data_IF_551995634640
#
_entry.id   IF_551995634640
#
_cell.length_a   1.000
_cell.length_b   1.000
_cell.length_c   1.000
_cell.angle_alpha   90.00
_cell.angle_beta   90.00
_cell.angle_gamma   90.00
#
_symmetry.space_group_name_H-M   'P 1'
#
loop_
_entity.id
_entity.type
_entity.pdbx_description
1 polymer ?
#
# COMPACT_ATOMS: atom_id res chain seq x y z
N UNK A 1 8.24 -50.25 34.82
CA UNK A 1 7.73 -50.10 33.41
C UNK A 1 8.84 -48.71 33.29
N UNK A 2 9.38 -49.14 32.36
CA UNK A 2 10.84 -48.18 32.30
C UNK A 2 10.19 -47.29 31.02
N UNK A 3 9.38 -45.90 30.64
CA UNK A 3 9.33 -45.34 29.95
C UNK A 3 10.54 -44.65 29.02
N UNK A 4 11.01 -44.86 28.06
CA UNK A 4 12.16 -44.43 27.37
C UNK A 4 11.74 -42.87 27.15
N UNK A 5 12.72 -41.99 27.50
CA UNK A 5 12.67 -40.69 26.62
C UNK A 5 12.06 -40.58 25.66
N UNK A 6 11.52 -39.86 24.89
CA UNK A 6 11.26 -39.85 23.51
C UNK A 6 12.02 -38.95 22.68
N UNK A 7 12.42 -39.69 22.28
CA UNK A 7 13.47 -38.78 21.61
C UNK A 7 13.25 -37.93 20.69
N UNK A 8 13.94 -36.50 21.03
CA UNK A 8 13.79 -34.91 20.37
C UNK A 8 14.83 -35.33 18.94
N UNK A 9 13.71 -35.96 17.98
CA UNK A 9 14.15 -35.63 16.49
C UNK A 9 15.32 -34.57 16.39
N UNK A 10 16.61 -34.84 16.58
CA UNK A 10 17.45 -33.55 16.07
C UNK A 10 17.24 -33.28 14.17
N UNK A 11 17.17 -32.16 14.15
CA UNK A 11 17.00 -32.75 12.28
C UNK A 11 18.00 -32.74 11.25
N UNK A 12 18.77 -33.30 11.76
CA UNK A 12 20.24 -33.70 11.50
C UNK A 12 20.38 -35.36 10.54
N UNK A 13 19.25 -36.27 11.04
CA UNK A 13 19.12 -36.99 10.20
C UNK A 13 18.60 -37.13 8.94
N UNK A 14 20.24 -37.44 7.99
CA UNK A 14 19.43 -37.39 7.03
C UNK A 14 18.31 -38.59 5.86
N UNK A 15 16.75 -37.82 5.41
CA UNK A 15 16.21 -38.33 4.90
C UNK A 15 17.02 -39.25 3.99
N UNK A 16 16.57 -40.37 3.93
CA UNK A 16 17.29 -41.38 2.78
C UNK A 16 16.83 -41.16 1.24
N UNK A 17 15.16 -40.78 1.79
CA UNK A 17 14.67 -40.47 0.29
C UNK A 17 14.73 -39.00 -0.40
N UNK A 18 15.91 -38.23 0.23
CA UNK A 18 16.41 -37.09 -0.29
C UNK A 18 17.17 -36.78 -2.26
N UNK A 19 16.32 -36.50 -2.99
CA UNK A 19 16.56 -36.35 -4.06
C UNK A 19 18.01 -35.68 -4.14
N UNK A 20 18.96 -36.23 -5.00
CA UNK A 20 19.86 -35.73 -5.26
C UNK A 20 20.22 -34.62 -6.22
N UNK A 21 19.01 -34.15 -6.66
CA UNK A 21 18.95 -32.86 -7.19
C UNK A 21 19.23 -31.57 -6.94
N UNK A 22 20.13 -30.52 -7.14
CA UNK A 22 20.21 -29.03 -5.97
C UNK A 22 19.02 -28.44 -6.40
N UNK A 23 17.92 -28.08 -5.41
CA UNK A 23 17.12 -27.49 -5.02
C UNK A 23 17.48 -25.86 -4.80
N UNK A 24 16.76 -24.92 -4.60
CA UNK A 24 16.49 -23.71 -4.29
C UNK A 24 15.71 -23.49 -2.65
N UNK A 25 15.46 -24.67 -2.49
CA UNK A 25 14.48 -24.27 -1.18
C UNK A 25 15.38 -23.88 0.44
N UNK A 26 14.54 -23.04 0.65
CA UNK A 26 15.24 -22.29 1.81
C UNK A 26 15.04 -23.26 3.53
N UNK A 27 15.76 -24.30 3.62
CA UNK A 27 15.21 -25.61 4.84
C UNK A 27 15.23 -24.74 6.16
N UNK A 28 16.72 -24.19 6.77
CA UNK A 28 16.70 -23.40 7.64
C UNK A 28 17.51 -21.70 7.11
N UNK A 29 17.18 -20.96 8.14
CA UNK A 29 17.74 -19.65 8.26
C UNK A 29 17.34 -18.53 9.44
N UNK A 30 18.22 -18.54 10.13
CA UNK A 30 18.50 -17.72 11.40
C UNK A 30 17.56 -18.33 12.44
N UNK A 31 17.47 -19.62 12.45
CA UNK A 31 17.18 -20.36 13.46
C UNK A 31 15.59 -20.82 13.08
N UNK A 32 15.23 -20.34 12.02
CA UNK A 32 13.89 -21.09 11.40
C UNK A 32 14.56 -21.40 10.57
N UNK A 33 13.22 -22.59 10.60
CA UNK A 33 12.95 -24.03 10.03
C UNK A 33 11.86 -24.02 8.77
N UNK A 34 11.67 -24.73 8.03
CA UNK A 34 10.96 -24.61 6.85
C UNK A 34 10.79 -25.83 6.30
N UNK A 35 9.58 -26.29 5.79
CA UNK A 35 9.36 -27.33 5.00
C UNK A 35 8.59 -27.35 4.42
N UNK A 36 8.03 -27.81 2.94
CA UNK A 36 7.99 -27.42 1.70
C UNK A 36 7.24 -29.05 1.25
N UNK A 37 5.66 -28.89 0.55
CA UNK A 37 5.28 -30.09 -0.19
C UNK A 37 5.95 -30.48 -1.31
N UNK A 38 5.61 -31.27 -2.41
CA UNK A 38 6.40 -31.75 -3.16
C UNK A 38 5.94 -30.89 -4.65
N UNK A 39 4.88 -29.66 -4.30
CA UNK A 39 5.08 -28.38 -5.48
C UNK A 39 6.10 -27.64 -5.11
N UNK A 40 6.30 -27.89 -3.74
CA UNK A 40 7.57 -26.39 -3.49
C UNK A 40 7.05 -25.39 -2.72
N UNK A 41 5.46 -25.69 -2.30
CA UNK A 41 4.92 -24.88 -1.34
C UNK A 41 5.03 -24.86 0.22
N UNK A 42 5.46 -24.26 0.85
CA UNK A 42 5.67 -24.02 2.56
C UNK A 42 5.04 -24.53 2.74
N UNK A 43 4.78 -25.84 3.53
CA UNK A 43 3.50 -26.32 4.62
C UNK A 43 4.14 -25.89 6.32
N UNK A 44 5.11 -26.42 6.41
CA UNK A 44 5.37 -26.10 7.95
C UNK A 44 6.88 -25.35 8.41
N UNK A 45 5.97 -24.27 9.57
CA UNK A 45 7.55 -23.31 9.74
C UNK A 45 7.73 -23.49 10.71
N UNK A 46 8.67 -23.81 11.92
CA UNK A 46 9.38 -23.28 13.24
C UNK A 46 10.05 -22.49 13.52
N UNK A 47 9.52 -21.60 14.35
CA UNK A 47 10.47 -20.41 14.99
C UNK A 47 10.36 -20.12 16.13
N UNK A 48 11.82 -20.40 16.66
CA UNK A 48 11.93 -20.23 18.34
C UNK A 48 10.87 -20.90 19.01
N UNK A 49 10.68 -22.56 18.89
CA UNK A 49 9.59 -23.13 19.23
C UNK A 49 8.18 -23.07 19.17
N UNK A 50 7.55 -22.30 18.44
CA UNK A 50 6.31 -22.32 17.48
C UNK A 50 6.17 -22.57 16.09
N UNK A 51 5.16 -23.68 16.14
CA UNK A 51 4.79 -24.68 15.04
C UNK A 51 3.52 -23.29 14.02
N UNK A 52 3.88 -23.17 12.82
CA UNK A 52 2.92 -22.54 12.23
C UNK A 52 2.63 -23.87 10.75
N UNK A 53 1.45 -23.68 10.44
CA UNK A 53 1.20 -25.04 9.43
C UNK A 53 0.14 -23.82 8.21
N UNK A 54 0.70 -24.74 7.42
CA UNK A 54 -0.30 -23.56 5.54
C UNK A 54 -0.26 -24.98 4.90
N UNK A 55 -1.66 -24.65 4.55
CA UNK A 55 -2.70 -25.65 3.80
C UNK A 55 -2.98 -24.66 2.49
N UNK A 56 -2.62 -25.46 1.31
CA UNK A 56 -2.68 -25.09 -0.25
C UNK A 56 -3.80 -25.24 -1.37
N UNK A 57 -4.62 -24.58 -1.72
CA UNK A 57 -5.37 -25.70 -2.84
C UNK A 57 -4.59 -25.57 -4.12
N UNK A 58 -5.40 -26.12 -4.87
CA UNK A 58 -5.31 -26.81 -6.03
C UNK A 58 -4.48 -25.67 -6.86
N UNK A 59 -4.51 -24.66 -6.81
CA UNK A 59 -3.76 -23.53 -7.80
C UNK A 59 -2.77 -23.34 -7.33
N UNK A 60 -2.01 -23.82 -5.87
CA UNK A 60 -0.87 -23.04 -5.24
C UNK A 60 -1.27 -21.90 -4.45
N UNK A 61 -2.38 -21.75 -4.09
CA UNK A 61 -3.01 -20.35 -3.55
C UNK A 61 -2.93 -20.70 -1.79
N UNK A 62 -2.58 -20.41 -1.32
CA UNK A 62 -2.71 -20.48 0.47
C UNK A 62 -4.09 -20.32 1.23
N UNK A 63 -4.67 -21.27 1.37
CA UNK A 63 -6.22 -21.36 1.62
C UNK A 63 -6.34 -21.64 3.42
N UNK A 64 -5.50 -22.18 3.59
CA UNK A 64 -4.98 -21.76 5.35
C UNK A 64 -3.94 -21.60 6.05
N UNK A 65 -4.21 -21.01 6.94
CA UNK A 65 -3.00 -21.11 8.21
C UNK A 65 -3.19 -21.38 9.45
N UNK A 66 -2.29 -22.22 10.22
CA UNK A 66 -2.86 -22.44 11.85
C UNK A 66 -1.40 -22.26 12.36
N UNK A 67 -1.68 -21.65 13.77
CA UNK A 67 -0.29 -22.23 14.80
C UNK A 67 -0.86 -22.54 16.10
N UNK A 68 -0.60 -22.59 17.02
CA UNK A 68 -0.65 -22.57 18.54
C UNK A 68 -1.63 -21.90 19.10
N UNK A 69 -2.01 -20.44 18.54
CA UNK A 69 -2.74 -19.14 19.00
C UNK A 69 -3.87 -19.52 17.86
N UNK A 70 -3.96 -19.53 16.55
CA UNK A 70 -5.01 -18.94 15.55
C UNK A 70 -4.81 -20.33 14.48
N UNK A 71 -6.22 -19.63 13.83
CA UNK A 71 -6.31 -20.52 12.45
C UNK A 71 -7.01 -19.28 11.56
N UNK A 72 -6.32 -18.97 10.56
CA UNK A 72 -6.95 -17.83 9.23
C UNK A 72 -7.31 -19.35 7.77
N UNK A 73 -8.61 -18.91 7.89
CA UNK A 73 -9.10 -19.20 6.18
C UNK A 73 -9.35 -18.22 5.59
N UNK A 74 -8.72 -18.74 3.64
CA UNK A 74 -8.45 -17.42 2.87
C UNK A 74 -9.48 -17.99 1.65
N UNK A 75 -10.14 -17.35 1.18
CA UNK A 75 -10.80 -17.39 -0.60
C UNK A 75 -10.03 -16.56 -1.61
N UNK A 76 -10.70 -17.00 -2.27
CA UNK A 76 -9.77 -16.30 -3.45
C UNK A 76 -11.43 -16.31 -4.54
N UNK A 77 -11.22 -15.13 -5.72
CA UNK A 77 -11.91 -15.72 -7.10
C UNK A 77 -11.24 -16.15 -7.87
N UNK A 78 -12.04 -16.51 -9.13
CA UNK A 78 -11.35 -17.21 -10.26
C UNK A 78 -9.66 -16.68 -11.01
N UNK A 79 -9.92 -15.40 -10.26
CA UNK A 79 -8.39 -14.47 -10.82
C UNK A 79 -7.21 -15.03 -10.18
N UNK A 80 -7.76 -15.17 -9.19
CA UNK A 80 -6.69 -15.38 -7.93
C UNK A 80 -6.39 -14.53 -7.27
N UNK A 81 -7.50 -13.17 -7.03
CA UNK A 81 -7.58 -12.23 -5.86
C UNK A 81 -8.28 -12.44 -5.15
N UNK A 82 -7.58 -12.33 -3.75
CA UNK A 82 -8.38 -12.16 -2.52
C UNK A 82 -9.37 -12.14 -2.52
N UNK A 83 -10.74 -12.69 -2.00
CA UNK A 83 -12.52 -12.62 -1.74
C UNK A 83 -12.31 -12.31 0.07
N UNK A 84 -11.77 -12.88 0.52
CA UNK A 84 -12.13 -13.03 2.36
C UNK A 84 -10.95 -13.47 2.95
N UNK A 85 -10.84 -13.04 4.28
CA UNK A 85 -9.88 -13.71 5.40
C UNK A 85 -10.44 -13.98 6.09
N UNK A 86 -10.33 -15.30 7.26
CA UNK A 86 -11.36 -14.79 8.35
C UNK A 86 -10.56 -15.96 9.26
N UNK A 87 -9.99 -15.10 10.77
CA UNK A 87 -9.15 -16.07 11.59
C UNK A 87 -9.85 -15.51 12.71
N UNK A 88 -9.66 -16.73 13.21
CA UNK A 88 -9.86 -17.48 14.86
C UNK A 88 -9.07 -17.81 15.98
N UNK A 89 -9.13 -17.51 16.80
CA UNK A 89 -8.42 -17.64 18.22
C UNK A 89 -8.33 -18.76 18.20
N UNK A 90 -7.51 -19.46 18.64
CA UNK A 90 -7.95 -21.08 19.88
C UNK A 90 -7.88 -20.82 20.62
N UNK A 91 -9.34 -21.54 21.73
CA UNK A 91 -9.98 -21.29 22.95
C UNK A 91 -10.07 -22.63 23.62
N UNK A 92 -9.78 -22.68 24.33
CA UNK A 92 -10.52 -23.76 25.27
C UNK A 92 -11.37 -23.69 26.52
N UNK A 93 -12.56 -24.00 26.73
CA UNK A 93 -13.69 -23.41 27.51
C UNK A 93 -13.01 -24.42 29.16
N UNK A 94 -13.48 -23.85 29.93
CA UNK A 94 -13.34 -24.06 31.31
C UNK A 94 -14.43 -24.90 31.21
N UNK A 95 -14.17 -26.04 31.71
CA UNK A 95 -15.91 -27.04 32.31
C UNK A 95 -16.30 -25.97 33.17
N UNK A 96 -15.14 -25.69 34.25
CA UNK A 96 -15.70 -24.98 36.06
C UNK A 96 -16.46 -23.84 35.22
N UNK A 97 -16.60 -22.91 34.27
CA UNK A 97 -16.70 -21.82 34.05
C UNK A 97 -18.41 -21.70 33.56
N UNK A 98 -18.48 -20.79 33.54
CA UNK A 98 -20.40 -20.52 33.05
C UNK A 98 -20.35 -20.03 31.62
N UNK A 99 -21.20 -20.23 30.98
CA UNK A 99 -21.04 -20.19 29.41
C UNK A 99 -20.64 -18.55 29.35
N UNK A 100 -21.32 -17.63 29.78
CA UNK A 100 -21.13 -16.28 29.87
C UNK A 100 -20.10 -16.00 29.57
N UNK A 101 -18.82 -16.87 30.85
CA UNK A 101 -17.75 -15.92 31.18
C UNK A 101 -16.68 -16.82 30.14
N UNK A 102 -17.14 -18.01 29.51
CA UNK A 102 -16.22 -18.74 28.66
C UNK A 102 -16.35 -17.99 27.15
N UNK A 103 -17.46 -17.22 27.09
CA UNK A 103 -18.16 -16.26 25.77
C UNK A 103 -16.93 -15.49 26.26
N UNK A 104 -17.01 -14.42 27.12
CA UNK A 104 -16.40 -13.17 27.11
C UNK A 104 -14.52 -13.75 26.63
N UNK A 105 -14.00 -14.87 27.36
CA UNK A 105 -12.65 -14.88 27.16
C UNK A 105 -12.71 -14.96 25.76
N UNK A 106 -13.54 -16.05 25.06
CA UNK A 106 -12.93 -16.07 24.16
C UNK A 106 -13.24 -14.49 22.86
N UNK A 107 -14.09 -14.06 23.13
CA UNK A 107 -14.51 -12.53 22.62
C UNK A 107 -12.80 -11.84 22.77
N UNK A 108 -12.60 -11.65 24.04
CA UNK A 108 -10.79 -11.43 24.32
C UNK A 108 -10.04 -11.47 23.83
N UNK A 109 -10.06 -12.96 23.67
CA UNK A 109 -8.89 -13.33 23.09
C UNK A 109 -8.73 -13.00 21.88
N UNK A 110 -10.02 -13.00 20.70
CA UNK A 110 -10.05 -12.46 19.48
C UNK A 110 -9.83 -11.17 19.25
N UNK A 111 -10.04 -10.17 20.02
CA UNK A 111 -9.70 -9.09 20.00
C UNK A 111 -7.67 -9.11 20.05
N UNK A 112 -7.61 -9.37 21.35
CA UNK A 112 -5.83 -9.41 21.78
C UNK A 112 -5.32 -10.28 20.42
N UNK A 113 -5.91 -10.82 20.05
CA UNK A 113 -5.16 -11.56 18.67
C UNK A 113 -5.59 -11.08 17.19
N UNK A 114 -6.47 -10.11 17.37
CA UNK A 114 -6.62 -8.69 15.97
C UNK A 114 -7.43 -9.84 15.32
N UNK A 115 -8.15 -11.27 15.56
CA UNK A 115 -8.72 -11.84 14.71
C UNK A 115 -9.96 -11.68 14.27
N UNK A 116 -10.77 -11.95 13.18
CA UNK A 116 -12.00 -11.87 12.86
C UNK A 116 -12.07 -12.27 11.19
N UNK A 117 -13.21 -11.96 10.61
CA UNK A 117 -13.56 -11.38 9.34
C UNK A 117 -12.96 -10.56 8.61
N UNK A 118 -12.87 -10.44 7.04
CA UNK A 118 -11.95 -9.21 6.28
C UNK A 118 -12.59 -9.60 5.17
N UNK A 119 -13.64 -8.51 3.83
CA UNK A 119 -13.56 -8.90 2.75
C UNK A 119 -13.03 -8.00 1.95
N UNK A 120 -12.65 -8.40 0.76
CA UNK A 120 -11.68 -7.49 -0.12
C UNK A 120 -12.40 -7.28 -1.12
N UNK A 121 -12.84 -6.11 -1.82
CA UNK A 121 -12.68 -5.50 -3.26
C UNK A 121 -11.68 -5.11 -3.96
N UNK A 122 -11.76 -5.36 -5.15
CA UNK A 122 -10.70 -4.79 -6.42
C UNK A 122 -10.93 -4.02 -7.26
N UNK A 123 -10.32 -3.10 -7.76
CA UNK A 123 -10.11 -2.14 -8.88
C UNK A 123 -9.10 -2.91 -9.74
N UNK A 124 -9.31 -3.59 -10.91
CA UNK A 124 -7.92 -4.75 -11.79
C UNK A 124 -7.45 -5.19 -10.62
N UNK A 125 -6.22 -4.91 -10.54
CA UNK A 125 -5.37 -5.77 -9.41
C UNK A 125 -5.25 -4.91 -8.86
N UNK A 126 -5.54 -3.47 -8.25
CA UNK A 126 -5.22 -3.28 -7.09
C UNK A 126 -6.62 -3.52 -5.90
N UNK A 127 -6.04 -3.80 -4.98
CA UNK A 127 -6.81 -3.89 -3.89
C UNK A 127 -8.24 -2.10 -3.46
N UNK A 128 -8.92 -2.04 -3.74
CA UNK A 128 -9.97 -1.17 -3.60
C UNK A 128 -10.12 -0.77 -2.39
N UNK A 129 -10.65 -1.85 -1.91
CA UNK A 129 -11.14 -1.90 -0.47
C UNK A 129 -11.17 -3.26 0.70
N UNK A 130 -10.92 -2.63 2.24
CA UNK A 130 -10.84 -4.13 3.19
C UNK A 130 -12.84 -3.21 3.28
N UNK A 131 -13.24 -4.61 3.91
CA UNK A 131 -14.11 -4.41 4.65
C UNK A 131 -14.27 -5.18 5.87
N UNK A 132 -14.50 -4.93 7.39
CA UNK A 132 -14.98 -5.94 8.75
C UNK A 132 -16.20 -5.70 8.84
N UNK A 133 -16.71 -6.72 9.55
CA UNK A 133 -18.17 -6.42 10.31
C UNK A 133 -18.17 -6.06 11.83
N UNK A 134 -19.09 -5.71 12.48
CA UNK A 134 -18.90 -5.38 13.69
C UNK A 134 -18.12 -6.86 14.50
N UNK A 135 -17.26 -6.59 15.46
CA UNK A 135 -16.19 -7.72 16.07
C UNK A 135 -17.35 -7.84 17.63
N UNK A 136 -17.82 -6.98 18.04
CA UNK A 136 -18.73 -6.96 19.57
C UNK A 136 -19.60 -6.02 19.48
N UNK A 137 -20.79 -6.05 21.01
CA UNK A 137 -21.64 -5.10 21.07
C UNK A 137 -21.23 -3.32 21.17
N UNK A 138 -21.51 -2.84 20.47
CA UNK A 138 -20.88 -1.30 20.39
C UNK A 138 -20.12 -1.01 18.84
N UNK A 139 -19.35 -1.58 18.42
CA UNK A 139 -18.11 -1.89 17.20
C UNK A 139 -19.14 -1.53 15.83
N UNK A 140 -19.29 -0.69 15.13
CA UNK A 140 -20.00 -0.21 13.95
C UNK A 140 -19.52 -1.33 12.74
N UNK A 141 -18.42 -1.65 12.85
CA UNK A 141 -17.59 -2.50 11.75
C UNK A 141 -16.37 -1.28 11.14
N UNK A 142 -16.09 -1.40 10.13
CA UNK A 142 -15.18 -0.80 9.20
C UNK A 142 -14.76 -0.80 7.92
N UNK A 143 -14.91 -0.05 6.69
CA UNK A 143 -14.17 -0.24 5.48
C UNK A 143 -13.17 0.33 5.41
N UNK A 144 -12.02 0.86 4.54
CA UNK A 144 -11.17 1.24 4.22
C UNK A 144 -10.92 1.28 2.76
N UNK A 145 -11.03 2.36 2.35
CA UNK A 145 -10.45 2.31 0.76
C UNK A 145 -9.23 2.81 0.36
N UNK A 146 -9.23 2.32 -0.34
CA UNK A 146 -7.74 2.69 -1.38
C UNK A 146 -7.57 3.05 -2.54
N UNK A 147 -6.74 4.32 -2.78
CA UNK A 147 -6.35 4.93 -3.66
C UNK A 147 -5.33 4.85 -4.38
N UNK A 148 -5.08 4.69 -5.31
CA UNK A 148 -3.62 4.21 -5.96
C UNK A 148 -3.26 5.41 -7.23
N UNK A 149 -2.02 5.26 -7.77
CA UNK A 149 -2.09 6.61 -8.80
C UNK A 149 -2.19 5.69 -9.86
N UNK A 150 -3.00 6.32 -10.83
CA UNK A 150 -3.25 5.79 -12.37
C UNK A 150 -2.56 4.46 -13.09
N UNK A 151 -3.17 3.66 -12.91
CA UNK A 151 -2.19 2.49 -13.76
C UNK A 151 -0.83 2.10 -13.09
N UNK A 152 -0.56 1.78 -11.18
CA UNK A 152 0.34 1.78 -10.80
C UNK A 152 -0.27 1.37 -9.18
N UNK A 153 0.54 0.53 -8.51
CA UNK A 153 0.82 0.12 -7.14
C UNK A 153 0.97 0.80 -5.81
N UNK A 154 1.19 2.64 -6.43
CA UNK A 154 1.93 3.70 -5.42
C UNK A 154 0.33 4.01 -4.87
N UNK A 155 0.75 4.20 -3.20
CA UNK A 155 -0.92 4.35 -2.46
C UNK A 155 -0.83 5.87 -2.35
N UNK A 156 -1.81 6.43 -2.75
CA UNK A 156 -2.27 7.69 -2.71
C UNK A 156 -2.84 8.61 -1.45
N UNK A 157 -4.15 7.76 -0.97
CA UNK A 157 -5.20 7.89 0.22
C UNK A 157 -5.65 6.66 0.84
N UNK A 158 -6.23 6.37 2.37
CA UNK A 158 -6.89 5.68 2.83
C UNK A 158 -7.84 6.92 2.94
N UNK A 159 -9.19 6.04 2.96
CA UNK A 159 -10.31 6.56 3.45
C UNK A 159 -11.24 5.26 4.05
N UNK A 160 -11.00 5.61 6.04
CA UNK A 160 -12.07 4.84 6.71
C UNK A 160 -13.27 5.30 6.48
N UNK A 161 -14.59 4.50 6.65
CA UNK A 161 -16.05 4.80 7.10
C UNK A 161 -16.19 3.18 8.64
N UNK A 162 -16.71 3.96 9.30
CA UNK A 162 -16.89 3.03 10.66
C UNK A 162 -18.28 2.79 10.16
N UNK A 163 -18.17 1.50 9.54
CA UNK A 163 -19.04 1.00 8.39
C UNK A 163 -18.49 -0.38 7.73
N UNK A 164 -19.60 -1.33 7.67
CA UNK A 164 -19.23 -2.58 6.89
C UNK A 164 -19.75 -1.94 5.48
N UNK A 165 -18.80 -2.37 3.76
CA UNK A 165 -19.52 -2.18 2.80
C UNK A 165 -20.90 -2.79 2.45
N UNK A 166 -21.72 -2.03 2.28
CA UNK A 166 -22.71 -2.44 1.69
C UNK A 166 -22.57 -3.29 0.19
N UNK A 167 -23.35 -4.69 0.30
CA UNK A 167 -23.22 -5.37 -1.01
C UNK A 167 -24.64 -5.13 -1.58
N UNK A 168 -24.87 -5.84 -3.06
CA UNK A 168 -25.93 -5.58 -3.64
C UNK A 168 -26.15 -7.33 -3.66
N UNK A 169 -27.72 -7.66 -2.98
CA UNK A 169 -27.61 -9.25 -2.94
C UNK A 169 -27.55 -9.67 -3.95
N UNK A 170 -27.07 -10.79 -4.30
CA UNK A 170 -27.04 -11.90 -5.75
C UNK A 170 -28.08 -12.38 -6.06
N UNK A 171 -29.07 -12.19 -7.13
CA UNK A 171 -30.15 -12.69 -7.40
C UNK A 171 -30.04 -14.20 -7.74
N UNK A 172 -30.76 -14.97 -7.44
CA UNK A 172 -30.94 -16.43 -8.08
C UNK A 172 -31.41 -16.60 -9.32
N UNK A 173 -30.71 -16.53 -10.14
CA UNK A 173 -31.07 -17.09 -11.55
C UNK A 173 -31.39 -18.52 -11.92
N UNK A 174 -31.63 -19.37 -11.05
CA UNK A 174 -31.16 -21.28 -11.44
C UNK A 174 -32.56 -21.39 -11.91
N UNK A 175 -33.34 -20.77 -11.55
CA UNK A 175 -34.91 -21.32 -12.08
C UNK A 175 -35.60 -20.76 -13.06
N UNK A 176 -35.27 -19.32 -13.60
CA UNK A 176 -35.75 -18.40 -14.39
C UNK A 176 -34.25 -17.79 -15.66
N UNK A 177 -34.07 -17.66 -16.65
CA UNK A 177 -33.61 -17.00 -17.45
C UNK A 177 -33.32 -15.50 -16.61
N UNK A 178 -31.75 -14.82 -17.03
CA UNK A 178 -31.36 -13.71 -16.46
C UNK A 178 -31.92 -12.92 -16.98
N UNK A 179 -32.20 -11.51 -16.55
CA UNK A 179 -33.47 -10.56 -16.75
C UNK A 179 -32.64 -9.35 -16.20
N UNK A 180 -31.83 -8.63 -17.20
CA UNK A 180 -31.48 -7.45 -16.82
C UNK A 180 -31.63 -6.36 -16.21
N UNK A 181 -33.29 -5.85 -16.50
CA UNK A 181 -34.24 -4.84 -15.40
C UNK A 181 -34.57 -5.24 -14.37
N UNK A 182 -33.90 -6.47 -13.81
CA UNK A 182 -34.69 -7.65 -12.68
C UNK A 182 -32.89 -7.53 -11.92
N UNK A 183 -31.74 -7.34 -12.21
CA UNK A 183 -30.46 -7.94 -11.40
C UNK A 183 -30.50 -6.09 -10.98
N UNK A 184 -30.03 -6.38 -9.30
CA UNK A 184 -30.21 -5.22 -8.60
C UNK A 184 -29.00 -4.27 -8.70
N UNK A 185 -28.08 -4.70 -9.13
CA UNK A 185 -26.50 -4.63 -10.00
C UNK A 185 -26.83 -3.10 -11.23
N UNK A 186 -27.46 -3.46 -11.47
CA UNK A 186 -28.03 -2.54 -12.47
C UNK A 186 -28.75 -1.58 -12.62
N UNK A 187 -29.95 -1.40 -11.82
CA UNK A 187 -30.75 -0.88 -11.00
C UNK A 187 -30.63 0.30 -9.88
N UNK A 188 -29.75 -0.48 -8.97
CA UNK A 188 -29.46 0.36 -7.65
C UNK A 188 -28.35 1.25 -8.13
N UNK A 189 -28.78 2.86 -7.76
CA UNK A 189 -27.88 3.99 -7.63
C UNK A 189 -27.49 3.93 -6.32
N UNK A 190 -26.13 3.50 -5.73
CA UNK A 190 -26.36 3.87 -4.52
C UNK A 190 -25.49 5.41 -4.36
N UNK A 191 -26.30 5.99 -3.82
CA UNK A 191 -25.12 7.59 -3.30
C UNK A 191 -23.94 7.44 -2.67
N UNK A 192 -22.94 8.51 -3.27
CA UNK A 192 -21.98 9.03 -2.53
C UNK A 192 -21.65 8.97 -0.66
N UNK A 193 -21.49 8.07 -0.03
CA UNK A 193 -21.28 8.08 1.50
C UNK A 193 -20.07 8.64 1.64
N UNK A 194 -20.01 9.82 2.86
CA UNK A 194 -18.99 10.08 3.31
C UNK A 194 -18.10 9.35 3.82
N UNK A 195 -16.66 9.85 4.15
CA UNK A 195 -15.95 9.11 5.12
C UNK A 195 -15.74 9.72 6.02
N UNK A 196 -15.38 8.59 7.21
CA UNK A 196 -14.98 9.53 8.82
C UNK A 196 -13.76 9.86 8.81
N UNK A 197 -12.58 8.89 7.91
CA UNK A 197 -11.35 9.82 8.34
C UNK A 197 -10.83 9.50 6.52
N UNK A 198 -9.57 10.23 6.58
CA UNK A 198 -8.77 10.50 5.38
C UNK A 198 -7.19 10.66 5.88
N UNK A 199 -6.70 9.75 5.06
CA UNK A 199 -5.36 10.00 5.64
C UNK A 199 -4.45 9.57 3.81
N UNK A 200 -3.21 10.75 3.78
CA UNK A 200 -2.00 10.85 2.31
C UNK A 200 -0.89 9.42 2.86
N UNK A 201 -0.75 9.10 1.80
CA UNK A 201 0.15 8.40 2.16
C UNK A 201 1.37 9.19 1.20
N UNK A 202 3.13 9.03 1.79
CA UNK A 202 4.01 9.04 1.73
C UNK A 202 4.68 8.24 1.38
N UNK A 203 5.47 7.83 0.09
CA UNK A 203 6.12 7.14 -0.29
C UNK A 203 7.42 7.04 -0.29
N UNK A 204 8.38 6.14 -0.46
CA UNK A 204 9.85 6.42 -0.81
C UNK A 204 9.67 6.11 -2.47
N UNK A 205 11.06 6.21 -2.84
CA UNK A 205 11.04 6.20 -4.35
C UNK A 205 10.86 4.72 -5.07
N UNK A 206 10.04 3.82 -4.43
CA UNK A 206 9.80 2.53 -5.23
C UNK A 206 8.27 2.34 -4.62
N UNK A 207 8.03 3.51 -4.16
CA UNK A 207 6.12 3.14 -4.21
C UNK A 207 5.28 2.91 -2.61
N UNK A 208 7.15 2.17 -1.46
CA UNK A 208 6.56 2.19 -0.54
C UNK A 208 6.27 3.15 0.67
N UNK A 209 4.86 2.96 1.36
CA UNK A 209 4.52 3.43 1.81
C UNK A 209 5.38 3.91 3.28
N UNK A 210 6.02 5.33 3.21
CA UNK A 210 6.59 5.55 4.59
C UNK A 210 6.16 6.07 5.75
N UNK A 211 5.24 7.02 5.18
CA UNK A 211 4.57 7.79 6.44
C UNK A 211 2.82 8.41 6.09
N UNK A 212 2.00 8.06 6.57
CA UNK A 212 0.80 8.53 6.96
C UNK A 212 0.42 9.54 7.01
N UNK A 213 -0.32 10.87 6.95
CA UNK A 213 -1.04 12.26 7.63
C UNK A 213 -1.87 12.35 7.60
N UNK A 214 -2.43 13.13 8.80
CA UNK A 214 -3.98 13.15 8.90
C UNK A 214 -4.09 14.21 8.18
N UNK A 215 -5.36 14.86 8.59
CA UNK A 215 -6.50 15.78 7.56
C UNK A 215 -5.55 17.08 7.72
N UNK A 216 -5.06 17.35 9.45
CA UNK A 216 -4.13 18.53 9.54
C UNK A 216 -2.90 18.48 9.25
N UNK A 217 -2.62 17.51 8.41
CA UNK A 217 -1.07 17.25 7.91
C UNK A 217 0.02 16.98 8.83
N UNK A 218 -0.39 16.07 10.38
CA UNK A 218 -0.01 15.43 11.48
C UNK A 218 0.57 13.63 10.88
N UNK A 219 1.63 13.77 11.19
CA UNK A 219 2.32 11.92 11.31
C UNK A 219 0.81 11.50 11.71
N UNK A 220 0.21 10.50 11.21
CA UNK A 220 -1.10 9.36 11.52
C UNK A 220 -0.24 7.95 12.05
N UNK A 221 0.21 7.84 10.88
CA UNK A 221 1.26 6.53 10.62
C UNK A 221 2.86 6.68 10.60
N UNK A 222 3.49 5.66 11.28
CA UNK A 222 5.24 5.87 10.24
C UNK A 222 5.71 4.57 9.93
N UNK A 223 6.01 4.29 9.16
CA UNK A 223 7.09 3.04 9.20
C UNK A 223 8.53 3.22 8.86
N UNK A 224 9.56 2.01 9.60
CA UNK A 224 10.28 2.17 9.81
C UNK A 224 10.95 0.78 9.43
N UNK A 225 11.63 0.82 8.11
CA UNK A 225 11.74 -0.36 7.21
C UNK A 225 13.60 -1.44 7.20
N UNK A 226 13.83 -2.46 7.41
CA UNK A 226 14.69 -3.11 6.59
C UNK A 226 14.63 -3.09 5.39
N UNK A 227 15.87 -3.70 4.57
CA UNK A 227 16.02 -3.58 3.38
C UNK A 227 15.03 -4.46 2.52
N UNK A 228 14.45 -5.49 3.36
CA UNK A 228 13.74 -6.47 2.84
C UNK A 228 12.62 -6.32 3.13
N UNK A 229 11.48 -5.81 3.72
CA UNK A 229 10.40 -5.08 3.92
C UNK A 229 9.51 -5.18 5.64
N UNK A 230 10.74 -5.89 6.49
CA UNK A 230 10.46 -6.09 7.78
C UNK A 230 10.14 -4.54 8.07
N UNK A 231 9.24 -4.36 8.69
CA UNK A 231 8.82 -2.66 9.35
C UNK A 231 8.50 -2.97 10.55
N UNK A 232 8.69 -1.54 11.67
CA UNK A 232 8.48 -1.08 12.52
C UNK A 232 7.64 -0.10 12.41
N UNK A 233 6.52 0.09 12.85
CA UNK A 233 5.15 1.01 12.55
C UNK A 233 5.08 1.83 14.01
N UNK A 234 4.59 2.92 14.14
CA UNK A 234 4.33 4.30 14.81
C UNK A 234 3.25 4.76 14.30
N UNK A 235 2.11 4.78 15.37
CA UNK A 235 1.01 5.28 15.43
C UNK A 235 0.58 6.75 16.15
N UNK A 236 -0.17 7.88 15.85
CA UNK A 236 -0.23 8.65 16.50
C UNK A 236 -1.56 8.38 17.75
N UNK A 237 -1.50 9.37 18.54
CA UNK A 237 -2.77 9.10 19.49
C UNK A 237 -4.32 9.28 18.47
N UNK A 238 -4.41 9.92 17.62
CA UNK A 238 -4.86 10.42 16.56
C UNK A 238 -5.79 8.93 15.46
N UNK A 239 -4.43 8.42 15.10
CA UNK A 239 -4.64 7.29 14.31
C UNK A 239 -5.28 6.53 14.71
N UNK A 240 -4.75 6.42 16.20
CA UNK A 240 -5.42 4.88 17.39
C UNK A 240 -7.00 5.30 17.73
N UNK A 241 -6.99 6.83 17.96
CA UNK A 241 -8.79 6.86 18.13
C UNK A 241 -9.53 6.79 16.93
N UNK A 242 -9.25 7.26 15.51
CA UNK A 242 -9.92 6.69 14.68
C UNK A 242 -9.87 5.52 14.14
N UNK A 243 -8.47 4.32 14.85
CA UNK A 243 -8.99 3.03 13.91
C UNK A 243 -7.90 2.85 12.70
N UNK A 244 -6.89 3.69 12.56
CA UNK A 244 -6.26 3.99 11.28
C UNK A 244 -4.97 3.50 11.52
N UNK A 245 -4.79 2.81 10.63
CA UNK A 245 -3.64 1.92 10.36
C UNK A 245 -3.24 1.60 8.72
N UNK A 246 -2.11 0.57 8.32
CA UNK A 246 -1.99 0.70 7.40
C UNK A 246 -1.34 -1.13 7.14
N UNK A 247 -1.82 -1.64 6.61
CA UNK A 247 -1.31 -2.62 5.71
C UNK A 247 -0.98 -3.12 4.51
N UNK A 248 -0.92 -2.19 3.60
CA UNK A 248 0.15 -1.93 2.91
C UNK A 248 1.81 -1.62 2.86
N UNK A 249 2.47 -2.78 1.72
CA UNK A 249 4.02 -2.78 2.20
C UNK A 249 4.53 -2.29 0.63
N UNK A 250 5.46 -3.00 -0.18
CA UNK A 250 5.93 -3.04 -1.39
C UNK A 250 4.76 -2.74 -2.30
N UNK A 251 4.99 -1.77 -2.90
CA UNK A 251 3.53 -2.22 -4.50
C UNK A 251 3.31 -3.58 -4.66
N UNK A 252 2.23 -4.03 -4.60
CA UNK A 252 1.39 -4.99 -4.73
C UNK A 252 1.05 -5.73 -3.38
N UNK A 253 1.82 -5.38 -2.01
CA UNK A 253 1.78 -6.48 -1.14
C UNK A 253 1.00 -5.89 0.15
N UNK A 254 0.22 -6.56 0.62
CA UNK A 254 -0.49 -6.65 1.80
C UNK A 254 -0.02 -7.52 2.89
N UNK A 255 0.05 -6.95 4.25
CA UNK A 255 0.51 -7.25 5.40
C UNK A 255 -0.73 -8.17 6.34
N UNK A 256 -0.79 -9.56 6.36
CA UNK A 256 -1.36 -10.37 7.05
C UNK A 256 -0.65 -10.72 8.38
N UNK A 257 -1.01 -10.16 9.14
CA UNK A 257 -0.43 -10.16 10.93
C UNK A 257 -0.98 -11.66 11.41
N UNK A 258 -1.85 -12.40 11.12
CA UNK A 258 -2.17 -13.51 11.51
C UNK A 258 -0.81 -14.52 11.02
N UNK A 259 -0.32 -14.31 9.95
CA UNK A 259 0.72 -15.07 8.79
C UNK A 259 2.41 -14.69 9.63
N UNK A 260 2.43 -13.25 9.58
CA UNK A 260 3.30 -12.40 9.49
C UNK A 260 3.98 -12.33 7.82
N UNK A 261 3.33 -12.99 7.13
CA UNK A 261 3.63 -12.68 5.58
C UNK A 261 2.81 -11.61 5.29
N UNK A 262 3.06 -11.32 4.24
CA UNK A 262 2.87 -9.99 2.92
C UNK A 262 2.29 -11.00 1.89
N UNK A 263 0.82 -10.97 1.42
CA UNK A 263 0.01 -11.32 0.17
C UNK A 263 0.54 -10.29 -0.56
N UNK A 264 1.01 -11.02 -1.91
CA UNK A 264 1.22 -10.11 -3.21
C UNK A 264 0.72 -11.18 -3.94
N UNK A 265 -0.40 -10.41 -4.53
CA UNK A 265 -1.18 -10.99 -5.38
C UNK A 265 -1.14 -12.59 -5.50
N UNK A 266 -0.40 -13.17 -6.38
CA UNK A 266 -0.29 -14.38 -7.01
C UNK A 266 0.50 -15.18 -5.74
N UNK A 267 1.69 -14.47 -4.97
CA UNK A 267 2.45 -15.69 -4.08
C UNK A 267 2.75 -14.68 -2.90
N UNK A 268 2.90 -15.24 -1.75
CA UNK A 268 2.76 -14.65 -0.47
C UNK A 268 4.47 -14.68 -0.01
N UNK A 269 4.85 -13.37 0.54
CA UNK A 269 5.78 -13.13 1.12
C UNK A 269 6.74 -13.04 2.45
N UNK A 270 7.81 -13.53 2.77
CA UNK A 270 8.42 -13.26 3.93
C UNK A 270 8.86 -12.52 4.04
N UNK A 271 9.07 -11.62 4.75
CA UNK A 271 10.19 -10.50 4.61
C UNK A 271 11.86 -10.49 6.04
N UNK A 272 11.18 -11.61 6.61
CA UNK A 272 12.70 -12.64 7.60
C UNK A 272 13.48 -13.16 6.42
N UNK A 273 13.21 -14.14 5.80
CA UNK A 273 13.59 -14.63 4.63
C UNK A 273 14.21 -14.19 3.22
N UNK A 274 13.28 -13.26 3.22
CA UNK A 274 13.31 -12.11 2.35
C UNK A 274 13.21 -13.05 0.60
N UNK A 275 12.26 -13.19 0.49
CA UNK A 275 11.67 -14.51 -0.30
C UNK A 275 10.05 -14.91 -0.63
N UNK A 276 9.91 -15.35 -1.53
CA UNK A 276 8.44 -15.74 -1.75
C UNK A 276 8.44 -17.48 -0.57
N UNK A 277 7.47 -17.82 -0.40
CA UNK A 277 7.25 -19.24 0.03
C UNK A 277 6.60 -19.85 -0.54
N UNK A 278 6.15 -19.96 -1.67
CA UNK A 278 5.46 -20.87 -3.19
C UNK A 278 6.59 -20.44 -4.27
N UNK A 279 6.20 -20.78 -5.70
CA UNK A 279 7.00 -21.19 -6.50
C UNK A 279 6.32 -20.07 -7.36
N UNK A 280 7.03 -19.80 -8.09
CA UNK A 280 6.56 -18.65 -9.24
C UNK A 280 4.94 -19.28 -10.17
N UNK A 281 4.04 -18.74 -10.24
CA UNK A 281 3.00 -19.17 -11.10
C UNK A 281 3.33 -19.80 -12.24
N UNK A 282 4.17 -18.31 -12.98
CA UNK A 282 4.50 -18.57 -14.10
C UNK A 282 5.98 -19.30 -14.40
N UNK A 283 6.45 -19.82 -13.48
CA UNK A 283 7.84 -20.59 -13.49
C UNK A 283 9.10 -19.79 -14.00
N UNK A 284 9.62 -20.67 -14.63
CA UNK A 284 10.92 -19.89 -15.33
C UNK A 284 10.78 -18.92 -16.39
N UNK A 285 9.84 -18.07 -16.39
CA UNK A 285 9.49 -16.91 -16.83
C UNK A 285 9.71 -15.88 -15.88
N UNK A 286 9.33 -16.03 -14.89
CA UNK A 286 9.70 -15.26 -13.81
C UNK A 286 10.84 -15.39 -13.41
N UNK A 287 11.97 -16.06 -14.09
CA UNK A 287 13.30 -16.54 -13.83
C UNK A 287 13.21 -17.64 -12.83
N UNK A 288 15.23 -18.18 -13.34
CA UNK A 288 15.64 -19.33 -12.48
C UNK A 288 15.14 -19.33 -11.12
N UNK A 289 15.38 -18.44 -10.31
CA UNK A 289 15.20 -18.41 -8.81
C UNK A 289 13.64 -18.31 -8.64
N UNK A 290 12.03 -19.73 -8.74
CA UNK A 290 11.16 -19.27 -8.58
C UNK A 290 10.70 -18.77 -7.79
N UNK A 291 11.71 -18.48 -6.36
CA UNK A 291 10.93 -17.82 -5.01
C UNK A 291 11.66 -16.49 -4.91
N UNK A 292 12.39 -15.91 -5.64
CA UNK A 292 13.17 -15.00 -5.22
C UNK A 292 12.03 -13.53 -6.08
N UNK A 293 12.51 -12.58 -4.73
CA UNK A 293 11.42 -11.75 -4.84
C UNK A 293 12.21 -10.82 -5.69
N UNK A 294 13.16 -9.95 -5.48
CA UNK A 294 13.80 -9.08 -6.28
C UNK A 294 15.38 -9.22 -6.17
N UNK A 295 16.18 -8.37 -7.76
CA UNK A 295 17.84 -8.83 -7.62
C UNK A 295 18.08 -8.31 -5.95
N UNK A 296 17.35 -6.78 -6.22
CA UNK A 296 17.45 -6.00 -5.20
C UNK A 296 16.60 -5.43 -4.69
N UNK A 297 16.59 -4.77 -3.22
CA UNK A 297 15.07 -4.22 -2.98
C UNK A 297 14.84 -2.54 -3.17
N UNK A 298 16.52 -1.80 -3.76
CA UNK A 298 16.71 -0.50 -3.80
C UNK A 298 15.88 -0.27 -4.75
N UNK A 299 15.85 -0.76 -6.56
CA UNK A 299 15.47 -0.44 -7.23
C UNK A 299 14.79 -1.20 -8.06
N UNK A 300 14.00 -2.02 -7.98
CA UNK A 300 13.60 -3.09 -8.13
C UNK A 300 11.97 -3.37 -7.53
N UNK A 301 10.83 -4.00 -7.96
CA UNK A 301 9.42 -4.15 -7.33
C UNK A 301 9.06 -5.44 -8.19
N UNK A 302 8.12 -6.05 -7.22
CA UNK A 302 7.34 -7.45 -8.11
C UNK A 302 6.00 -7.26 -7.79
N UNK A 303 5.07 -5.69 -8.64
CA UNK A 303 3.56 -5.70 -7.62
C UNK A 303 2.82 -7.12 -8.23
N UNK A 304 2.72 -7.90 -8.69
CA UNK A 304 2.07 -8.49 -9.01
C UNK A 304 2.48 -10.09 -8.62
N UNK A 305 3.51 -10.05 -7.45
CA UNK A 305 4.20 -11.43 -7.56
C UNK A 305 4.64 -12.80 -8.50
N UNK A 306 5.21 -11.86 -9.91
CA UNK A 306 5.22 -13.09 -10.81
C UNK A 306 6.02 -12.23 -11.46
N UNK A 307 6.39 -11.32 -11.74
CA UNK A 307 7.61 -10.52 -12.66
C UNK A 307 8.41 -9.39 -11.53
N UNK A 308 9.54 -9.23 -11.47
CA UNK A 308 10.44 -8.06 -11.36
C UNK A 308 10.56 -7.20 -12.14
N UNK A 309 10.39 -5.95 -11.98
CA UNK A 309 10.60 -4.74 -13.01
C UNK A 309 11.88 -3.41 -12.01
N UNK A 310 12.91 -2.99 -13.10
CA UNK A 310 13.04 -2.46 -12.09
C UNK A 310 12.82 -0.72 -12.61
N UNK A 311 12.72 -0.14 -11.37
CA UNK A 311 12.19 1.36 -11.43
C UNK A 311 13.12 2.15 -12.00
N UNK A 312 14.26 1.89 -12.18
CA UNK A 312 15.15 2.78 -12.87
C UNK A 312 15.75 2.37 -14.14
N UNK A 313 14.09 2.96 -15.02
CA UNK A 313 14.06 3.07 -16.29
C UNK A 313 14.58 2.56 -17.21
N UNK A 314 15.41 1.32 -17.35
CA UNK A 314 15.82 0.79 -17.59
C UNK A 314 15.35 -0.27 -18.83
N UNK A 315 14.80 0.26 -19.89
CA UNK A 315 14.69 -0.30 -21.22
C UNK A 315 16.03 -1.15 -21.54
N UNK A 316 16.63 -2.18 -21.71
CA UNK A 316 17.63 -2.43 -21.49
C UNK A 316 18.27 -1.80 -23.29
N UNK A 317 19.62 -1.41 -22.84
CA UNK A 317 20.68 -0.96 -23.92
C UNK A 317 21.67 -0.46 -23.08
N UNK A 318 22.57 -1.66 -23.05
CA UNK A 318 24.40 -0.61 -23.15
C UNK A 318 25.26 -0.42 -21.98
N UNK A 319 25.78 -0.99 -21.20
CA UNK A 319 26.68 -0.43 -20.94
C UNK A 319 26.78 0.16 -19.45
N UNK A 320 27.33 -0.10 -18.20
CA UNK A 320 27.91 0.07 -16.84
C UNK A 320 29.10 1.43 -17.30
N UNK A 321 28.91 2.21 -16.39
CA UNK A 321 29.54 3.60 -16.19
C UNK A 321 28.73 4.56 -15.70
N UNK A 322 28.60 5.35 -14.50
CA UNK A 322 29.55 5.08 -13.47
C UNK A 322 29.05 5.18 -12.14
N UNK A 323 29.24 3.80 -11.37
CA UNK A 323 29.18 4.13 -9.77
C UNK A 323 29.81 5.11 -8.44
N UNK A 324 29.36 6.01 -8.60
CA UNK A 324 30.34 7.32 -7.36
C UNK A 324 29.85 8.14 -6.90
N UNK A 325 28.66 8.16 -7.08
CA UNK A 325 28.44 10.02 -6.16
C UNK A 325 26.80 9.79 -5.41
N UNK A 326 26.03 8.66 -4.89
CA UNK A 326 24.74 9.49 -3.89
C UNK A 326 24.98 8.53 -2.64
N UNK A 327 25.15 9.20 -1.49
CA UNK A 327 24.83 8.73 -0.29
C UNK A 327 24.22 10.30 0.14
N UNK A 328 23.72 10.81 0.07
CA UNK A 328 22.58 11.40 1.11
C UNK A 328 20.66 11.26 0.41
N UNK A 329 19.90 11.11 1.08
CA UNK A 329 18.89 11.00 0.99
C UNK A 329 18.25 11.68 0.39
N UNK A 330 18.43 11.72 -1.23
CA UNK A 330 17.91 12.79 -1.85
C UNK A 330 15.77 12.33 -2.55
N UNK A 331 15.01 13.19 -1.83
CA UNK A 331 13.68 13.13 -2.45
C UNK A 331 13.39 13.75 -3.43
N UNK A 332 13.66 12.60 -4.48
CA UNK A 332 13.85 12.95 -5.90
C UNK A 332 13.05 14.04 -6.53
N UNK A 333 12.33 14.30 -6.19
CA UNK A 333 11.33 15.29 -6.94
C UNK A 333 10.70 16.46 -5.88
N UNK A 334 11.32 16.59 -4.52
CA UNK A 334 11.29 17.71 -3.61
C UNK A 334 11.80 18.33 -3.65
N UNK A 335 12.44 19.82 -3.38
CA UNK A 335 13.73 20.47 -3.43
C UNK A 335 14.16 19.99 -2.13
N UNK A 336 13.22 20.69 -1.21
CA UNK A 336 13.64 20.45 0.37
C UNK A 336 12.26 20.26 1.61
N UNK A 337 12.39 20.32 2.66
CA UNK A 337 11.33 20.06 3.53
C UNK A 337 10.44 20.88 2.85
N UNK A 338 8.87 20.91 3.36
CA UNK A 338 8.12 22.06 2.78
C UNK A 338 7.92 23.50 3.46
N UNK A 339 7.92 24.17 2.52
CA UNK A 339 8.16 25.24 3.27
C UNK A 339 7.32 26.54 3.74
N UNK A 340 6.80 27.21 4.73
CA UNK A 340 5.79 27.88 4.92
C UNK A 340 5.63 28.84 4.01
N UNK A 341 4.44 29.39 3.47
CA UNK A 341 4.51 30.72 2.76
C UNK A 341 3.10 31.07 3.21
N UNK A 342 2.77 32.40 3.47
CA UNK A 342 1.93 33.20 3.87
C UNK A 342 0.73 32.69 4.52
N UNK A 343 1.47 31.55 5.45
CA UNK A 343 0.26 30.78 5.76
C UNK A 343 -0.02 29.42 5.46
N UNK A 344 0.54 28.90 4.54
CA UNK A 344 0.31 27.73 3.47
C UNK A 344 1.40 27.33 4.16
N UNK A 345 1.42 25.60 3.97
CA UNK A 345 2.38 24.84 3.88
C UNK A 345 2.89 24.49 1.78
N UNK A 346 3.58 24.64 1.63
CA UNK A 346 3.49 24.70 0.10
C UNK A 346 5.10 23.23 -0.26
N UNK A 347 4.68 22.48 -1.23
CA UNK A 347 5.50 21.58 -1.57
C UNK A 347 6.07 22.19 -2.88
N UNK A 348 7.63 22.41 -2.67
CA UNK A 348 8.36 22.97 -3.88
C UNK A 348 8.73 21.49 -4.44
N UNK A 349 9.24 21.96 -6.03
CA UNK A 349 9.69 20.61 -6.97
C UNK A 349 10.61 21.09 -8.05
N UNK A 350 12.30 21.19 -7.88
CA UNK A 350 12.42 21.94 -8.55
C UNK A 350 13.06 21.36 -9.80
N UNK A 351 12.52 20.27 -10.02
CA UNK A 351 12.86 19.16 -11.47
C UNK A 351 11.43 19.41 -12.22
N UNK A 352 10.81 20.12 -11.68
CA UNK A 352 9.10 20.71 -12.54
C UNK A 352 9.88 21.52 -13.92
N UNK A 353 11.07 22.23 -14.33
CA UNK A 353 10.90 23.22 -15.22
C UNK A 353 12.62 23.58 -14.83
N UNK A 354 13.50 23.44 -16.15
CA UNK A 354 14.59 24.80 -15.75
C UNK A 354 15.00 26.28 -15.32
N UNK A 355 15.22 26.43 -14.62
CA UNK A 355 15.23 28.30 -13.76
C UNK A 355 15.95 29.32 -15.39
N UNK A 356 16.47 28.56 -15.79
CA UNK A 356 17.21 28.96 -17.03
C UNK A 356 16.79 29.11 -18.54
N UNK A 357 15.67 28.05 -18.47
CA UNK A 357 14.61 28.21 -20.12
C UNK A 357 14.36 29.63 -20.31
N UNK A 358 15.16 29.74 -21.73
CA UNK A 358 14.12 31.23 -22.16
C UNK A 358 12.97 30.96 -22.52
N UNK A 359 12.14 32.04 -22.31
CA UNK A 359 10.55 31.79 -22.37
C UNK A 359 10.11 32.69 -22.92
N UNK A 360 9.34 33.40 -23.34
CA UNK A 360 8.07 35.15 -23.72
C UNK A 360 6.95 34.61 -22.93
N UNK A 361 6.56 36.13 -22.79
CA UNK A 361 5.48 36.21 -22.20
C UNK A 361 5.08 37.71 -22.43
N UNK A 362 3.55 38.12 -22.28
CA UNK A 362 3.27 39.81 -22.58
C UNK A 362 3.34 40.31 -21.36
N UNK A 363 3.12 41.78 -21.16
CA UNK A 363 3.75 42.41 -20.18
C UNK A 363 2.98 43.85 -20.36
N UNK A 364 1.94 44.28 -20.23
CA UNK A 364 1.51 45.77 -21.01
C UNK A 364 1.33 46.11 -22.08
N UNK A 365 1.39 44.91 -22.87
CA UNK A 365 1.13 44.61 -24.25
C UNK A 365 2.54 44.34 -25.10
N UNK A 366 3.26 44.21 -24.45
CA UNK A 366 4.65 44.13 -24.94
C UNK A 366 5.06 42.65 -24.84
N UNK A 367 5.61 41.98 -25.56
CA UNK A 367 6.50 40.75 -25.55
C UNK A 367 7.80 40.86 -25.61
N UNK A 368 8.14 40.13 -23.92
CA UNK A 368 8.96 40.11 -23.11
C UNK A 368 9.59 38.77 -23.04
N UNK A 369 10.73 38.34 -23.52
CA UNK A 369 11.86 37.30 -23.06
C UNK A 369 13.09 37.12 -22.57
N UNK A 370 12.76 36.13 -21.68
CA UNK A 370 13.62 36.45 -20.48
C UNK A 370 13.74 34.43 -19.77
N UNK A 371 14.36 34.17 -18.81
CA UNK A 371 14.60 32.90 -18.01
C UNK A 371 13.36 32.97 -18.01
N UNK A 372 13.24 31.41 -17.27
CA UNK A 372 12.05 31.24 -16.31
C UNK A 372 12.34 32.12 -14.88
N UNK A 373 13.60 32.10 -14.30
CA UNK A 373 13.84 32.87 -13.02
C UNK A 373 13.71 34.68 -13.09
N UNK A 374 13.39 34.89 -14.34
CA UNK A 374 12.98 36.71 -14.52
C UNK A 374 11.46 36.20 -14.94
N UNK A 375 10.68 35.09 -15.43
CA UNK A 375 9.51 34.91 -16.00
C UNK A 375 8.95 34.60 -14.50
N UNK A 376 9.27 34.14 -13.69
CA UNK A 376 9.13 34.43 -11.83
C UNK A 376 9.13 35.23 -11.04
N UNK A 377 10.44 36.08 -11.07
CA UNK A 377 10.59 37.27 -10.73
C UNK A 377 9.49 38.44 -11.12
N UNK A 378 8.90 38.09 -12.23
CA UNK A 378 7.28 39.01 -12.84
C UNK A 378 6.39 38.53 -12.09
N UNK A 379 6.21 37.63 -11.61
CA UNK A 379 5.38 37.14 -10.21
C UNK A 379 4.41 35.77 -11.33
N UNK A 380 4.90 35.59 -12.63
CA UNK A 380 4.29 34.19 -13.08
C UNK A 380 5.16 33.29 -12.90
N UNK A 381 3.80 31.90 -12.98
CA UNK A 381 4.87 30.47 -13.02
C UNK A 381 5.78 30.43 -14.09
N UNK A 382 7.05 29.47 -13.60
CA UNK A 382 7.97 29.01 -14.47
C UNK A 382 7.32 28.22 -16.19
N UNK A 383 7.68 28.10 -16.98
CA UNK A 383 6.82 26.85 -18.53
C UNK A 383 8.13 25.51 -18.08
N UNK A 384 7.16 24.99 -17.16
CA UNK A 384 7.96 23.39 -16.93
C UNK A 384 8.20 22.47 -18.49
N UNK A 385 8.69 21.27 -17.54
CA UNK A 385 9.26 19.96 -18.33
C UNK A 385 7.92 19.72 -19.44
N UNK A 386 6.56 19.92 -19.55
CA UNK A 386 5.55 19.71 -20.05
C UNK A 386 5.18 21.10 -21.21
N UNK A 387 5.93 21.82 -21.68
CA UNK A 387 5.73 23.21 -21.97
C UNK A 387 4.80 24.17 -21.37
N UNK A 388 4.16 23.79 -20.38
CA UNK A 388 2.67 24.62 -19.80
C UNK A 388 3.54 25.39 -18.55
N UNK A 389 2.56 26.27 -18.47
CA UNK A 389 3.09 26.93 -17.23
C UNK A 389 2.71 25.67 -16.03
N UNK A 390 3.61 25.88 -14.58
CA UNK A 390 3.69 24.93 -13.64
C UNK A 390 2.83 25.61 -12.54
N UNK A 391 2.16 24.34 -12.27
CA UNK A 391 0.69 24.70 -11.29
C UNK A 391 0.74 24.83 -9.92
N UNK A 392 0.18 25.09 -8.93
CA UNK A 392 -0.18 25.41 -7.68
C UNK A 392 -0.82 24.86 -7.34
N UNK A 393 -1.08 23.53 -6.65
CA UNK A 393 -2.65 22.80 -6.19
C UNK A 393 -2.78 23.07 -4.82
N UNK A 394 -3.91 23.61 -4.69
CA UNK A 394 -4.47 23.32 -3.20
C UNK A 394 -5.15 21.73 -3.13
N UNK A 395 -4.37 21.19 -2.23
CA UNK A 395 -4.50 19.72 -1.71
C UNK A 395 -6.16 19.85 -1.50
N UNK A 396 -6.27 20.27 -0.61
CA UNK A 396 -8.04 20.51 0.32
C UNK A 396 -8.77 21.13 0.06
N UNK A 397 -8.42 22.60 -1.46
CA UNK A 397 -9.21 23.21 -1.77
C UNK A 397 -9.74 24.45 -0.81
N UNK A 398 -9.33 24.19 0.31
CA UNK A 398 -9.20 25.11 1.45
C UNK A 398 -8.21 26.79 0.99
N UNK A 399 -8.76 27.86 1.93
CA UNK A 399 -7.66 29.16 1.40
C UNK A 399 -6.53 28.93 2.32
N UNK A 400 -6.37 28.15 3.81
CA UNK A 400 -4.78 27.83 4.69
C UNK A 400 -4.67 26.58 4.19
N UNK A 401 -5.04 25.65 3.37
CA UNK A 401 -4.92 24.69 2.72
C UNK A 401 -3.39 24.42 2.45
N UNK A 402 -2.51 23.00 2.57
CA UNK A 402 -1.21 22.78 2.13
C UNK A 402 -1.26 22.70 0.05
N UNK A 403 -0.18 22.97 -0.33
CA UNK A 403 0.09 23.78 -1.58
C UNK A 403 1.25 22.87 -2.57
N UNK A 404 1.04 22.40 -3.41
CA UNK A 404 1.62 21.37 -3.96
C UNK A 404 1.88 21.92 -5.32
N UNK A 405 3.64 22.45 -6.42
CA UNK A 405 3.88 22.47 -7.39
C UNK A 405 3.33 21.49 -8.21
N UNK A 406 3.15 21.43 -9.27
CA UNK A 406 3.19 20.07 -10.05
C UNK A 406 2.86 20.62 -11.73
N UNK A 407 3.06 20.08 -12.86
CA UNK A 407 3.02 20.36 -13.97
C UNK A 407 1.45 20.59 -14.35
N UNK A 408 1.15 21.60 -15.65
CA UNK A 408 0.16 21.73 -15.81
C UNK A 408 -1.00 20.50 -16.60
N UNK A 409 0.01 19.53 -16.96
CA UNK A 409 -0.54 18.50 -17.75
C UNK A 409 -0.80 17.23 -17.08
N UNK A 410 0.24 17.16 -15.79
CA UNK A 410 -0.39 15.77 -14.59
C UNK A 410 -2.17 16.48 -13.85
N UNK A 411 -1.76 17.99 -13.76
CA UNK A 411 -3.07 18.81 -13.03
C UNK A 411 -4.45 18.34 -13.56
N UNK A 412 -4.24 18.77 -15.18
CA UNK A 412 -5.29 18.40 -15.78
C UNK A 412 -5.92 17.18 -16.41
N UNK A 413 -4.82 16.16 -16.43
CA UNK A 413 -5.07 14.65 -16.69
C UNK A 413 -5.56 13.79 -15.51
N UNK A 414 -5.56 14.39 -13.99
CA UNK A 414 -5.72 13.83 -12.79
C UNK A 414 -6.41 14.77 -12.12
N UNK A 415 -7.44 15.99 -12.82
CA UNK A 415 -8.20 16.96 -12.09
C UNK A 415 -9.04 16.19 -11.15
N UNK A 416 -9.72 14.87 -11.85
CA UNK A 416 -11.01 14.24 -10.56
C UNK A 416 -9.83 13.67 -9.86
N UNK A 417 -9.25 13.52 -9.78
CA UNK A 417 -8.49 12.79 -8.83
C UNK A 417 -8.21 13.41 -7.42
N UNK A 418 -7.10 15.05 -7.88
CA UNK A 418 -6.75 15.75 -6.77
C UNK A 418 -7.92 16.57 -6.31
N UNK A 419 -8.78 17.16 -7.18
CA UNK A 419 -9.95 17.84 -6.58
C UNK A 419 -11.16 17.03 -6.09
N UNK A 420 -11.35 17.13 -4.67
CA UNK A 420 -12.45 16.13 -3.95
C UNK A 420 -13.69 16.84 -4.69
N UNK A 421 -14.62 16.31 -4.97
CA UNK A 421 -15.46 16.57 -6.37
C UNK A 421 -16.52 17.88 -5.30
N UNK A 422 -16.61 18.78 -6.19
CA UNK A 422 -17.23 20.51 -5.75
C UNK A 422 -18.95 20.31 -5.23
N UNK A 423 -19.41 18.90 -5.60
CA UNK A 423 -20.73 19.10 -5.04
C UNK A 423 -20.79 18.80 -3.58
N UNK A 424 -20.10 18.32 -2.74
CA UNK A 424 -19.86 18.06 -1.19
C UNK A 424 -19.12 19.13 -0.60
N UNK A 425 -18.51 19.93 -1.38
CA UNK A 425 -17.65 21.27 -0.24
C UNK A 425 -17.65 22.13 -1.05
N UNK A 426 -18.40 23.22 -0.49
CA UNK A 426 -18.08 24.93 -1.37
C UNK A 426 -16.42 24.86 -1.31
N UNK A 427 -16.02 25.03 -2.32
CA UNK A 427 -14.68 25.79 -2.58
C UNK A 427 -14.89 27.05 -1.72
N UNK A 428 -13.92 27.08 -1.09
CA UNK A 428 -13.41 27.98 0.76
C UNK A 428 -12.67 29.06 0.43
N UNK A 429 -11.72 28.70 -1.08
CA UNK A 429 -10.51 29.57 -1.31
C UNK A 429 -11.45 30.79 -2.06
N UNK A 430 -11.07 32.24 -1.55
CA UNK A 430 -11.79 33.07 -2.58
C UNK A 430 -10.18 33.28 -3.55
N UNK A 431 -10.81 32.98 -4.74
CA UNK A 431 -9.94 33.20 -6.05
C UNK A 431 -9.46 34.19 -6.26
N UNK A 432 -9.69 35.67 -6.18
CA UNK A 432 -8.70 36.54 -5.69
C UNK A 432 -7.92 36.71 -4.87
N UNK A 433 -8.16 36.30 -3.92
CA UNK A 433 -7.14 36.24 -2.58
C UNK A 433 -6.35 35.30 -2.59
N UNK A 434 -6.13 34.09 -3.65
CA UNK A 434 -5.14 33.08 -4.30
C UNK A 434 -4.55 33.73 -5.42
N UNK A 435 -5.25 34.11 -5.92
CA UNK A 435 -4.86 34.93 -7.85
C UNK A 435 -3.23 35.99 -6.94
N UNK A 436 -3.57 36.42 -6.18
CA UNK A 436 -2.71 37.67 -5.68
C UNK A 436 -1.93 36.86 -4.59
N UNK A 437 -1.94 35.64 -3.71
CA UNK A 437 -0.91 34.55 -3.26
C UNK A 437 0.35 33.90 -4.45
N UNK A 438 -0.30 33.81 -5.39
CA UNK A 438 0.49 32.77 -6.43
C UNK A 438 1.70 33.88 -6.74
N UNK A 439 0.97 35.48 -7.23
CA UNK A 439 1.55 36.00 -7.25
C UNK A 439 3.09 36.40 -6.64
N UNK A 440 2.73 36.41 -5.40
CA UNK A 440 4.04 37.01 -4.48
C UNK A 440 4.39 35.46 -4.30
N UNK A 441 3.85 34.24 -4.47
CA UNK A 441 4.86 32.98 -3.81
C UNK A 441 5.50 32.95 -5.55
N UNK A 442 5.52 33.31 -6.66
CA UNK A 442 6.46 33.19 -7.70
C UNK A 442 7.51 34.33 -8.01
N UNK A 443 6.80 35.44 -7.24
CA UNK A 443 8.20 36.71 -7.07
C UNK A 443 9.49 35.81 -6.00
N UNK A 444 8.83 34.90 -4.98
CA UNK A 444 9.97 34.40 -4.17
C UNK A 444 10.64 33.80 -4.76
N UNK A 445 10.40 32.55 -5.47
CA UNK A 445 10.58 31.51 -5.67
C UNK A 445 11.86 31.17 -6.87
N UNK A 446 12.44 32.37 -7.05
CA UNK A 446 13.95 32.89 -7.81
C UNK A 446 15.22 32.85 -7.15
N UNK A 447 14.67 33.14 -5.81
CA UNK A 447 15.67 33.21 -4.27
C UNK A 447 16.04 31.85 -3.94
N UNK A 448 15.65 30.43 -4.41
CA UNK A 448 15.82 29.57 -4.31
C UNK A 448 16.91 28.90 -5.21
N UNK A 449 17.38 29.46 -6.15
CA UNK A 449 18.35 29.11 -7.58
C UNK A 449 19.41 30.27 -7.34
N UNK A 450 19.44 30.92 -6.74
CA UNK A 450 20.24 32.23 -6.99
C UNK A 450 21.39 31.67 -5.62
N UNK A 451 23.17 31.33 -6.20
CA UNK A 451 23.93 30.97 -5.19
C UNK A 451 24.34 32.07 -4.35
#
# INVERSE_FOLDING_TARGET
MDQKPQELNRPLEADPRRNKLMDNLLREYAGTHYKYDERGNLVHRLQNGAHAHFTWDLFDRLASYSDDKLKVDFAYDALGRRLYKNSVAHYWDRPEAGTGWNQMQRAKRQRDLGCGFTLFGWDGDTLAWESSPPRDDGDTGRTVHYLYEPGSFVPVAQALRKRPIVLHRQPDWRQREYDFDQDPLWQTTMPPQAFDTIAWYHCDHLGTPMELTDPHGNVAWAGQYKAWGEVREERSEWAKQHGLSNPIRFQGQYHDHETGLHYNRHRYYDTRGARFICKDPISYAGGLNQYVHAPNPISWIDPLGLAKECCCGAKGLGNATEAGSVFTQQRNFWSKDPIQFSGNKVYQRNDLFDPNLQTSWREGGKVITGSNAERMASGRAPIGVDGKSVNLHHMTRTQSGPIAEMTQSFHQTNSATIHINPNIIPSGSDRAAFDKWKVQYWKQRPADFRN
#
